data_IF_225349335246
#
_entry.id   IF_225349335246
#
_cell.length_a   1.000
_cell.length_b   1.000
_cell.length_c   1.000
_cell.angle_alpha   90.00
_cell.angle_beta   90.00
_cell.angle_gamma   90.00
#
_symmetry.space_group_name_H-M   'P 1'
#
loop_
_entity.id
_entity.type
_entity.pdbx_description
1 polymer ?
#
# COMPACT_ATOMS: atom_id res chain seq x y z
N UNK A 1 -23.35 -7.92 -17.41
CA UNK A 1 -21.98 -7.40 -18.52
C UNK A 1 -20.54 -6.44 -17.68
N UNK A 2 -20.88 -5.56 -17.32
CA UNK A 2 -19.99 -4.75 -16.84
C UNK A 2 -19.21 -5.03 -16.00
N UNK A 3 -19.66 -5.78 -14.85
CA UNK A 3 -19.03 -6.22 -13.77
C UNK A 3 -18.18 -7.46 -14.21
N UNK A 4 -18.44 -8.47 -15.56
CA UNK A 4 -17.52 -9.45 -15.57
C UNK A 4 -16.64 -8.80 -16.53
N UNK A 5 -16.70 -7.60 -17.14
CA UNK A 5 -15.37 -6.94 -18.10
C UNK A 5 -14.63 -6.95 -16.95
N UNK A 6 -14.52 -5.59 -15.96
CA UNK A 6 -14.51 -4.94 -14.70
C UNK A 6 -13.22 -6.57 -13.99
N UNK A 7 -13.87 -7.53 -13.60
CA UNK A 7 -13.23 -9.31 -13.67
C UNK A 7 -12.41 -9.64 -14.59
N UNK A 8 -12.22 -9.61 -15.89
CA UNK A 8 -11.94 -10.36 -17.02
C UNK A 8 -10.59 -9.55 -17.14
N UNK A 9 -10.74 -8.32 -17.04
CA UNK A 9 -9.30 -7.24 -17.31
C UNK A 9 -9.06 -6.48 -16.14
N UNK A 10 -9.61 -7.39 -14.75
CA UNK A 10 -8.30 -7.07 -13.51
C UNK A 10 -8.31 -5.85 -13.40
N UNK A 11 -9.44 -4.57 -13.35
CA UNK A 11 -9.44 -3.48 -13.61
C UNK A 11 -9.97 -2.89 -11.98
N UNK A 12 -9.40 -1.95 -11.35
CA UNK A 12 -10.41 -1.36 -9.93
C UNK A 12 -11.62 -1.06 -10.03
N UNK A 13 -12.25 -0.40 -11.31
CA UNK A 13 -13.00 0.52 -11.32
C UNK A 13 -13.62 0.33 -12.76
N UNK A 14 -14.67 0.70 -13.24
CA UNK A 14 -15.52 1.19 -14.51
C UNK A 14 -14.12 2.09 -15.53
N UNK A 15 -14.18 3.31 -14.94
CA UNK A 15 -12.78 4.20 -15.57
C UNK A 15 -11.39 3.67 -15.59
N UNK A 16 -10.95 2.75 -15.43
CA UNK A 16 -9.69 1.86 -15.52
C UNK A 16 -10.37 1.12 -16.57
N UNK A 17 -11.58 0.34 -16.47
CA UNK A 17 -11.87 -0.31 -17.64
C UNK A 17 -12.22 0.23 -19.02
N UNK A 18 -12.23 1.54 -18.88
CA UNK A 18 -12.71 2.49 -20.27
C UNK A 18 -11.41 2.61 -20.52
N UNK A 19 -10.34 3.24 -19.36
CA UNK A 19 -9.27 3.42 -19.97
C UNK A 19 -8.32 1.87 -20.69
N UNK A 20 -8.88 1.41 -20.05
CA UNK A 20 -7.97 0.15 -20.38
C UNK A 20 -8.48 -0.19 -21.91
N UNK A 21 -9.77 -0.23 -22.21
CA UNK A 21 -10.33 -0.29 -23.44
C UNK A 21 -9.97 0.66 -24.70
N UNK A 22 -9.69 1.86 -23.93
CA UNK A 22 -8.88 3.28 -24.89
C UNK A 22 -7.69 2.74 -25.41
N UNK A 23 -7.25 2.13 -24.37
CA UNK A 23 -5.65 1.74 -24.35
C UNK A 23 -5.33 0.63 -24.83
N UNK A 24 -6.18 -0.55 -25.56
CA UNK A 24 -6.27 -1.62 -26.13
C UNK A 24 -7.08 -1.38 -27.84
N UNK A 25 -7.33 -0.71 -27.77
CA UNK A 25 -8.21 -0.36 -29.02
C UNK A 25 -7.40 1.04 -29.71
N UNK A 26 -6.85 2.00 -28.99
CA UNK A 26 -5.87 3.10 -29.49
C UNK A 26 -4.61 2.79 -30.17
N UNK A 27 -3.88 1.23 -29.49
CA UNK A 27 -2.85 1.41 -30.78
C UNK A 27 -3.31 0.50 -32.12
N UNK A 28 -3.89 0.03 -32.06
CA UNK A 28 -4.69 -0.90 -33.40
C UNK A 28 -5.52 0.41 -34.75
N UNK A 29 -6.52 1.79 -33.88
CA UNK A 29 -6.47 2.98 -34.12
C UNK A 29 -4.91 3.69 -34.81
N UNK A 30 -3.98 3.76 -34.03
CA UNK A 30 -2.98 4.61 -34.46
C UNK A 30 -2.13 3.38 -35.37
N UNK A 31 -1.77 2.86 -35.46
CA UNK A 31 -1.42 1.79 -36.37
C UNK A 31 -2.25 1.60 -37.72
N UNK A 32 -3.85 1.98 -38.06
CA UNK A 32 -4.41 2.22 -39.11
C UNK A 32 -4.19 3.51 -39.37
N UNK A 33 -4.11 4.51 -39.10
CA UNK A 33 -3.77 5.80 -38.71
C UNK A 33 -2.54 5.98 -39.71
N UNK A 34 -1.33 5.36 -39.20
CA UNK A 34 -0.09 5.27 -39.95
C UNK A 34 0.03 4.18 -41.41
N UNK A 35 -0.97 3.64 -41.56
CA UNK A 35 -0.95 2.88 -42.83
C UNK A 35 -1.88 3.95 -44.10
N UNK A 36 -3.00 4.42 -43.59
CA UNK A 36 -4.25 4.90 -44.24
C UNK A 36 -2.92 6.66 -44.88
N UNK A 37 -2.08 6.96 -44.34
CA UNK A 37 -1.55 8.46 -43.75
C UNK A 37 -2.19 9.45 -43.28
N UNK A 38 -3.12 9.12 -42.33
CA UNK A 38 -3.73 10.40 -41.59
C UNK A 38 -3.36 10.85 -40.64
N UNK A 39 -3.33 12.33 -40.33
CA UNK A 39 -2.35 12.79 -39.63
C UNK A 39 -3.26 13.20 -38.24
N UNK A 40 -4.88 14.04 -38.61
CA UNK A 40 -5.46 13.78 -37.82
C UNK A 40 -5.89 13.03 -36.80
N UNK A 41 -6.03 11.98 -37.69
CA UNK A 41 -6.95 10.31 -37.05
C UNK A 41 -5.50 9.91 -36.23
N UNK A 42 -4.31 9.95 -36.73
CA UNK A 42 -3.03 9.27 -35.47
C UNK A 42 -2.80 10.06 -34.56
N UNK A 43 -2.81 11.74 -34.88
CA UNK A 43 -2.74 12.97 -33.67
C UNK A 43 -3.93 12.12 -32.28
N UNK A 44 -5.03 12.19 -32.64
CA UNK A 44 -6.61 11.76 -31.87
C UNK A 44 -6.21 10.45 -31.14
N UNK A 45 -5.67 9.61 -32.26
CA UNK A 45 -5.69 7.95 -31.44
C UNK A 45 -4.39 7.95 -30.52
N UNK A 46 -2.92 8.82 -31.03
CA UNK A 46 -1.86 8.81 -30.23
C UNK A 46 -2.44 9.54 -28.74
N UNK A 47 -3.05 10.54 -28.71
CA UNK A 47 -3.55 11.25 -27.40
C UNK A 47 -4.38 10.68 -26.69
N UNK A 48 -5.13 9.93 -27.66
CA UNK A 48 -6.01 8.79 -26.48
C UNK A 48 -5.52 7.71 -25.89
N UNK A 49 -4.18 7.36 -26.53
CA UNK A 49 -3.13 6.10 -26.14
C UNK A 49 -2.17 6.49 -24.67
N UNK A 50 -2.26 7.92 -24.93
CA UNK A 50 -1.15 8.58 -24.03
C UNK A 50 -1.95 8.83 -22.29
N UNK A 51 -2.85 9.43 -22.96
CA UNK A 51 -4.05 9.52 -21.48
C UNK A 51 -4.73 8.73 -21.00
N UNK A 52 -4.83 7.65 -21.89
CA UNK A 52 -4.95 6.38 -21.46
C UNK A 52 -4.13 5.66 -20.09
N UNK A 53 -2.68 6.01 -20.75
CA UNK A 53 -1.79 4.76 -20.48
C UNK A 53 -1.26 5.91 -18.94
N UNK A 54 -1.59 7.27 -19.13
CA UNK A 54 -1.05 8.13 -17.87
C UNK A 54 -2.18 7.76 -17.14
N UNK A 55 -3.40 8.12 -17.32
CA UNK A 55 -4.67 7.57 -16.05
C UNK A 55 -4.36 5.95 -15.49
N UNK A 56 -3.92 5.08 -16.10
CA UNK A 56 -3.85 3.51 -15.61
C UNK A 56 -2.63 3.81 -14.44
N UNK A 57 -1.75 4.63 -14.80
CA UNK A 57 -0.38 4.97 -14.14
C UNK A 57 -0.95 5.50 -12.73
N UNK A 58 -0.91 6.38 -12.95
CA UNK A 58 -2.14 7.46 -11.72
C UNK A 58 -3.07 6.17 -10.96
N UNK A 59 -3.55 5.45 -11.51
CA UNK A 59 -4.65 4.77 -10.71
C UNK A 59 -3.92 3.55 -9.66
N UNK A 60 -2.59 3.37 -10.18
CA UNK A 60 -1.66 2.57 -9.64
C UNK A 60 -2.07 0.69 -10.08
N UNK A 61 -2.62 0.71 -11.59
CA UNK A 61 -3.58 -0.31 -12.12
C UNK A 61 -3.41 -1.70 -12.02
N UNK A 62 -3.65 -2.91 -11.66
CA UNK A 62 -3.29 -3.86 -11.86
C UNK A 62 -2.91 -4.52 -13.40
N UNK A 63 -3.46 -3.90 -14.01
CA UNK A 63 -3.28 -4.41 -15.48
C UNK A 63 -2.48 -3.70 -16.34
N UNK A 64 -1.45 -2.61 -15.93
CA UNK A 64 -0.24 -2.54 -15.80
C UNK A 64 0.62 -3.57 -15.72
N UNK A 65 0.71 -3.47 -14.47
CA UNK A 65 1.79 -5.02 -14.23
C UNK A 65 1.46 -6.42 -14.90
N UNK A 66 0.37 -6.38 -15.56
CA UNK A 66 0.17 -7.60 -16.46
C UNK A 66 0.92 -7.51 -17.54
N UNK A 67 0.64 -6.26 -17.99
CA UNK A 67 0.94 -5.71 -19.57
C UNK A 67 2.76 -6.40 -19.74
N UNK A 68 3.37 -5.95 -18.59
CA UNK A 68 4.76 -6.34 -18.56
C UNK A 68 5.03 -7.48 -19.10
N UNK A 69 4.39 -8.74 -18.26
CA UNK A 69 4.21 -9.89 -18.83
C UNK A 69 3.80 -10.38 -19.96
N UNK A 70 3.25 -9.54 -20.18
CA UNK A 70 2.86 -10.17 -21.89
C UNK A 70 3.51 -9.07 -23.60
N UNK A 71 4.79 -8.87 -22.84
CA UNK A 71 5.69 -8.02 -23.85
C UNK A 71 4.96 -6.65 -24.15
N UNK A 72 4.23 -5.99 -23.56
CA UNK A 72 3.41 -4.87 -23.92
C UNK A 72 3.63 -3.94 -23.15
N UNK A 73 4.86 -3.96 -22.12
CA UNK A 73 5.69 -3.22 -20.74
C UNK A 73 5.83 -1.90 -21.20
N UNK A 74 5.87 -1.42 -20.23
CA UNK A 74 5.65 0.59 -20.21
C UNK A 74 6.60 0.99 -21.84
N UNK A 75 8.02 0.34 -21.46
CA UNK A 75 8.77 1.08 -22.79
C UNK A 75 8.20 0.29 -24.05
N UNK A 76 8.16 -0.58 -24.21
CA UNK A 76 7.72 -1.60 -25.40
C UNK A 76 6.25 -0.53 -25.93
N UNK A 77 5.35 0.17 -25.33
CA UNK A 77 4.29 0.91 -25.34
C UNK A 77 4.71 2.57 -26.31
N UNK A 78 5.58 2.86 -25.79
CA UNK A 78 6.10 4.26 -26.26
C UNK A 78 7.45 3.78 -27.56
N UNK A 79 7.91 2.81 -27.28
CA UNK A 79 8.55 2.29 -28.41
C UNK A 79 7.68 1.85 -29.71
N UNK A 80 6.60 1.46 -29.49
CA UNK A 80 5.17 1.29 -30.94
C UNK A 80 4.67 2.51 -31.24
N UNK A 81 4.46 3.31 -30.38
CA UNK A 81 4.09 4.63 -31.02
C UNK A 81 5.01 5.92 -31.44
N UNK A 82 6.22 5.68 -31.14
CA UNK A 82 7.39 5.94 -31.73
C UNK A 82 7.71 5.40 -33.17
N UNK A 83 7.33 4.68 -33.03
CA UNK A 83 7.38 2.99 -34.60
C UNK A 83 6.81 3.49 -35.40
N UNK A 84 5.13 3.94 -34.76
CA UNK A 84 4.04 3.86 -35.73
C UNK A 84 4.10 5.63 -36.30
N UNK A 85 4.68 6.34 -35.76
CA UNK A 85 5.13 7.85 -35.70
C UNK A 85 5.92 8.01 -37.44
N UNK A 86 7.23 7.15 -37.19
CA UNK A 86 7.66 7.20 -38.15
C UNK A 86 7.19 6.21 -39.63
N UNK A 87 6.37 5.34 -39.50
CA UNK A 87 5.72 4.72 -40.37
C UNK A 87 4.56 5.42 -41.11
N UNK A 88 4.31 6.28 -40.16
CA UNK A 88 3.58 7.18 -40.80
C UNK A 88 4.23 8.47 -41.70
N UNK A 89 5.06 8.73 -41.19
CA UNK A 89 5.67 9.73 -42.22
C UNK A 89 6.44 9.43 -43.64
N UNK A 90 6.71 8.25 -42.82
CA UNK A 90 7.40 7.23 -44.26
C UNK A 90 5.92 6.68 -45.32
N UNK A 91 5.03 6.85 -45.05
CA UNK A 91 4.01 6.58 -45.64
C UNK A 91 2.88 8.35 -45.89
N UNK A 92 3.70 9.21 -45.43
CA UNK A 92 3.12 10.37 -46.15
C UNK A 92 4.33 11.16 -47.50
N UNK A 93 4.95 9.99 -47.84
CA UNK A 93 6.00 10.51 -48.93
C UNK A 93 7.37 11.01 -47.98
N UNK A 94 7.40 11.46 -46.67
CA UNK A 94 8.61 12.54 -46.02
C UNK A 94 9.96 11.49 -46.01
N UNK A 95 9.70 10.01 -46.31
CA UNK A 95 10.65 9.47 -45.66
C UNK A 95 12.64 9.76 -46.12
N UNK A 96 12.53 10.43 -47.33
CA UNK A 96 13.60 11.28 -47.74
C UNK A 96 14.02 12.70 -47.29
N UNK A 97 12.97 12.74 -45.96
CA UNK A 97 12.84 14.82 -45.70
C UNK A 97 13.19 14.80 -44.86
N UNK A 98 14.38 16.05 -44.12
CA UNK A 98 15.04 16.01 -43.33
C UNK A 98 14.30 15.97 -42.07
N UNK A 99 13.36 16.02 -41.73
CA UNK A 99 12.24 15.69 -40.82
C UNK A 99 11.95 14.44 -40.13
N UNK A 100 12.01 13.13 -41.34
CA UNK A 100 12.28 12.10 -41.02
C UNK A 100 13.02 11.83 -40.41
N UNK A 101 14.41 11.89 -40.64
CA UNK A 101 15.57 11.49 -40.08
C UNK A 101 16.07 11.98 -38.41
N UNK A 102 15.24 13.15 -38.82
CA UNK A 102 15.26 14.08 -37.30
C UNK A 102 14.90 13.19 -36.40
N UNK A 103 13.32 12.40 -36.79
CA UNK A 103 12.35 12.30 -35.61
C UNK A 103 12.97 10.41 -35.35
N UNK A 104 13.85 9.98 -36.45
CA UNK A 104 14.70 8.55 -36.19
C UNK A 104 15.81 8.92 -35.15
N UNK A 105 16.87 9.86 -35.65
CA UNK A 105 17.41 10.00 -34.61
C UNK A 105 17.23 10.78 -33.39
N UNK A 106 16.30 11.68 -32.79
CA UNK A 106 15.60 11.96 -31.95
C UNK A 106 15.53 10.55 -31.12
N UNK A 107 14.52 9.75 -31.49
CA UNK A 107 13.62 8.79 -30.63
C UNK A 107 15.19 7.84 -30.28
N UNK A 108 16.24 7.31 -31.01
CA UNK A 108 17.01 6.73 -30.54
C UNK A 108 18.06 7.08 -29.66
N UNK A 109 18.27 8.68 -30.07
CA UNK A 109 19.04 9.27 -28.69
C UNK A 109 18.23 9.63 -27.69
N UNK A 110 16.92 9.89 -27.43
CA UNK A 110 16.20 9.43 -26.38
C UNK A 110 16.08 8.34 -25.98
N UNK A 111 15.76 6.84 -26.29
CA UNK A 111 16.14 5.79 -26.14
C UNK A 111 17.01 5.43 -25.11
N UNK A 112 18.54 5.65 -25.54
CA UNK A 112 19.50 6.03 -25.52
C UNK A 112 19.73 6.70 -23.81
N UNK A 113 18.97 8.00 -23.00
CA UNK A 113 19.01 8.25 -22.25
C UNK A 113 18.14 8.06 -21.24
N UNK A 114 17.11 7.15 -21.98
CA UNK A 114 16.02 6.15 -20.75
C UNK A 114 17.03 5.21 -19.85
N UNK A 115 18.35 4.57 -20.45
CA UNK A 115 18.79 3.38 -19.60
C UNK A 115 19.60 4.58 -18.63
N UNK A 116 20.89 5.75 -18.60
CA UNK A 116 21.31 5.74 -17.74
C UNK A 116 20.04 6.87 -16.29
N UNK A 117 18.96 7.41 -16.78
CA UNK A 117 18.10 7.69 -16.00
C UNK A 117 17.64 6.57 -14.99
N UNK A 118 17.38 5.46 -15.80
CA UNK A 118 16.80 4.06 -14.81
C UNK A 118 17.62 3.81 -14.13
N UNK A 119 18.94 4.00 -14.86
CA UNK A 119 20.15 3.49 -13.74
C UNK A 119 20.70 4.15 -12.57
N UNK A 120 20.70 5.55 -13.17
CA UNK A 120 20.50 6.48 -11.96
C UNK A 120 19.71 6.08 -10.63
N UNK A 121 18.51 6.82 -11.77
CA UNK A 121 17.38 6.63 -10.44
C UNK A 121 17.56 5.06 -9.47
N UNK A 122 17.67 4.23 -10.38
CA UNK A 122 18.07 2.67 -9.35
C UNK A 122 19.03 2.45 -8.62
N UNK A 123 19.91 2.92 -8.64
CA UNK A 123 21.62 3.13 -8.24
C UNK A 123 20.69 4.06 -6.25
N UNK A 124 20.43 5.54 -6.89
CA UNK A 124 20.26 6.36 -5.88
C UNK A 124 19.17 5.55 -4.88
N UNK A 125 18.16 5.08 -5.13
CA UNK A 125 16.85 4.13 -4.34
C UNK A 125 17.95 3.04 -3.76
N UNK A 126 19.00 1.91 -4.01
CA UNK A 126 19.42 1.19 -3.77
C UNK A 126 20.29 1.80 -2.99
N UNK A 127 21.08 2.93 -3.21
CA UNK A 127 22.33 3.81 -2.19
C UNK A 127 21.48 4.33 -0.99
N UNK A 128 20.53 4.63 -0.93
CA UNK A 128 19.63 5.53 0.12
C UNK A 128 18.65 4.72 0.77
N UNK A 129 18.49 3.23 0.90
CA UNK A 129 17.67 2.03 2.13
C UNK A 129 18.38 2.34 2.62
N UNK A 130 18.06 3.12 3.83
CA UNK A 130 19.14 2.55 5.34
C UNK A 130 19.16 1.29 5.99
N UNK A 131 19.62 0.66 6.58
CA UNK A 131 19.53 -0.81 7.19
C UNK A 131 17.99 -0.57 8.29
N UNK A 132 18.07 0.05 8.89
CA UNK A 132 16.88 0.41 9.91
C UNK A 132 15.97 1.78 9.86
N UNK A 133 14.86 1.34 10.08
CA UNK A 133 13.81 2.51 10.07
C UNK A 133 14.08 3.01 11.71
N UNK A 134 13.93 4.05 12.07
CA UNK A 134 13.49 4.20 13.43
C UNK A 134 12.12 5.24 13.68
N UNK A 135 11.63 5.22 14.91
CA UNK A 135 11.00 6.10 14.94
C UNK A 135 11.01 6.23 16.76
N UNK A 136 11.14 7.82 17.49
CA UNK A 136 11.17 8.35 18.51
C UNK A 136 12.61 7.12 19.17
N UNK A 137 13.60 7.21 18.63
CA UNK A 137 14.49 6.79 18.49
C UNK A 137 15.73 7.50 17.95
N UNK A 138 16.71 8.39 18.71
CA UNK A 138 17.80 9.40 18.21
C UNK A 138 19.11 8.78 17.72
N UNK A 139 19.63 8.78 16.31
CA UNK A 139 20.60 8.40 16.11
C UNK A 139 21.63 9.65 15.40
N UNK A 140 21.53 10.54 16.34
CA UNK A 140 22.33 11.87 16.02
C UNK A 140 23.71 11.70 15.66
N UNK A 141 24.40 10.04 15.94
CA UNK A 141 25.90 10.11 15.39
C UNK A 141 25.70 10.02 13.82
N UNK A 142 24.84 9.22 13.19
CA UNK A 142 24.52 9.19 11.95
C UNK A 142 23.61 10.14 11.58
N UNK A 143 24.35 10.51 10.48
CA UNK A 143 24.04 12.23 9.42
C UNK A 143 23.68 11.52 8.09
N UNK A 144 21.53 11.68 8.42
CA UNK A 144 21.18 10.96 6.87
C UNK A 144 20.57 12.41 6.15
N UNK A 145 21.62 12.33 5.12
CA UNK A 145 21.17 13.42 4.24
C UNK A 145 19.82 13.50 3.72
N UNK A 146 19.79 14.50 3.41
CA UNK A 146 18.19 15.28 2.33
C UNK A 146 17.92 14.19 1.55
N UNK A 147 16.49 13.99 1.29
CA UNK A 147 16.06 12.58 0.14
C UNK A 147 16.20 13.61 -1.20
N UNK A 148 15.89 13.19 -2.47
CA UNK A 148 15.69 14.03 -3.71
C UNK A 148 14.87 13.98 -3.78
N UNK A 149 13.97 15.45 -4.12
CA UNK A 149 12.85 15.82 -4.30
C UNK A 149 11.61 14.95 -5.54
N UNK A 150 10.69 14.39 -4.47
CA UNK A 150 9.86 13.36 -4.84
C UNK A 150 9.27 13.38 -6.53
N UNK A 151 9.44 14.67 -6.74
CA UNK A 151 8.86 15.23 -8.11
C UNK A 151 10.03 14.66 -8.94
N UNK A 152 11.15 14.38 -8.71
CA UNK A 152 12.17 13.39 -9.49
C UNK A 152 12.44 11.66 -9.21
N UNK A 153 12.09 10.92 -7.89
CA UNK A 153 12.36 9.55 -7.79
C UNK A 153 11.00 9.19 -8.27
N UNK A 154 9.49 9.94 -7.97
CA UNK A 154 8.17 9.16 -8.03
C UNK A 154 8.14 8.80 -9.29
N UNK A 155 7.55 7.37 -9.77
CA UNK A 155 7.21 7.15 -11.28
C UNK A 155 8.02 7.42 -12.13
N UNK A 156 9.43 7.83 -11.72
CA UNK A 156 10.34 8.28 -12.50
C UNK A 156 10.82 7.60 -14.00
N UNK A 157 10.18 6.28 -14.21
CA UNK A 157 10.54 5.29 -15.53
C UNK A 157 9.25 6.37 -16.76
N UNK A 158 8.21 6.27 -15.74
CA UNK A 158 7.15 6.96 -16.61
C UNK A 158 7.25 8.08 -16.97
N UNK A 159 7.83 8.79 -15.66
CA UNK A 159 7.93 10.62 -16.04
C UNK A 159 9.05 10.43 -17.51
N UNK A 160 9.89 9.87 -17.32
CA UNK A 160 10.98 9.95 -18.29
C UNK A 160 10.31 9.44 -19.99
N UNK A 161 9.42 8.39 -19.91
CA UNK A 161 9.25 8.17 -21.41
C UNK A 161 8.42 9.42 -21.66
N UNK A 162 7.27 9.97 -20.98
CA UNK A 162 6.38 10.81 -21.63
C UNK A 162 7.16 12.04 -22.26
N UNK A 163 8.30 12.27 -21.29
CA UNK A 163 9.13 13.66 -22.61
C UNK A 163 8.80 13.90 -23.96
N UNK A 164 8.58 12.26 -24.42
CA UNK A 164 8.83 11.91 -25.90
C UNK A 164 7.66 12.93 -26.82
N UNK A 165 6.52 12.98 -25.36
CA UNK A 165 4.94 13.69 -26.00
C UNK A 165 5.57 15.52 -27.17
N UNK A 166 7.11 15.97 -26.73
CA UNK A 166 7.59 17.06 -27.41
C UNK A 166 7.71 16.82 -28.36
N UNK A 167 8.48 15.91 -28.84
CA UNK A 167 9.06 14.83 -30.43
C UNK A 167 7.54 14.73 -31.24
N UNK A 168 7.19 13.57 -30.53
CA UNK A 168 5.66 13.07 -30.90
C UNK A 168 4.92 14.31 -31.67
N UNK A 169 4.05 15.31 -30.63
CA UNK A 169 3.51 16.57 -31.32
C UNK A 169 3.79 17.47 -32.14
N UNK A 170 5.39 17.75 -31.85
CA UNK A 170 6.23 18.78 -32.68
C UNK A 170 6.85 18.12 -34.33
N UNK A 171 6.46 17.22 -34.81
CA UNK A 171 6.80 15.87 -35.54
C UNK A 171 5.57 15.65 -36.49
N UNK A 172 4.36 15.52 -35.32
CA UNK A 172 3.17 15.64 -35.76
C UNK A 172 2.77 16.76 -36.88
N UNK A 173 3.04 18.38 -35.61
CA UNK A 173 2.50 19.16 -36.25
C UNK A 173 3.09 19.99 -37.83
N UNK A 174 4.70 19.75 -37.43
CA UNK A 174 5.56 19.83 -39.03
C UNK A 174 5.42 19.40 -40.03
N UNK A 175 4.72 17.76 -39.67
CA UNK A 175 4.41 16.62 -40.77
C UNK A 175 2.99 17.20 -41.43
N UNK A 176 1.93 18.15 -40.70
CA UNK A 176 1.29 18.42 -40.89
C UNK A 176 0.71 19.90 -41.79
N UNK A 177 1.64 20.64 -41.58
CA UNK A 177 1.97 21.75 -41.66
C UNK A 177 2.85 22.32 -42.82
N UNK A 178 3.73 21.39 -43.06
CA UNK A 178 4.97 21.60 -43.81
C UNK A 178 5.79 22.49 -43.09
N UNK A 179 5.99 23.32 -41.93
CA UNK A 179 7.01 23.61 -40.94
C UNK A 179 7.88 23.13 -40.14
N UNK A 180 8.51 22.30 -41.15
CA UNK A 180 9.69 21.56 -40.39
C UNK A 180 10.50 21.87 -38.74
N UNK A 181 10.66 23.53 -38.59
CA UNK A 181 10.83 24.17 -37.32
C UNK A 181 9.74 23.55 -36.29
N UNK A 182 9.06 23.40 -36.18
CA UNK A 182 8.40 23.12 -34.72
C UNK A 182 8.45 21.70 -34.77
N UNK A 183 9.27 20.69 -35.80
CA UNK A 183 9.43 19.39 -35.66
C UNK A 183 10.84 19.24 -34.87
N UNK A 184 11.67 20.12 -35.27
CA UNK A 184 13.52 20.66 -34.77
C UNK A 184 12.96 20.76 -33.59
N UNK A 185 12.18 21.91 -33.10
CA UNK A 185 11.76 22.41 -31.51
C UNK A 185 11.57 21.27 -30.56
N UNK A 186 10.48 20.36 -31.23
CA UNK A 186 9.57 19.09 -30.49
C UNK A 186 11.27 18.57 -29.90
N UNK A 187 11.89 17.70 -31.22
CA UNK A 187 12.53 16.91 -31.07
C UNK A 187 13.72 17.61 -30.15
N UNK A 188 14.50 18.77 -30.43
CA UNK A 188 15.27 19.63 -29.50
C UNK A 188 14.90 19.54 -27.61
N UNK A 189 13.75 19.81 -27.63
CA UNK A 189 13.02 19.59 -25.97
C UNK A 189 12.79 18.82 -25.54
N UNK A 190 12.60 17.49 -26.82
CA UNK A 190 12.53 15.71 -25.98
C UNK A 190 14.05 15.51 -25.16
N UNK A 191 14.98 16.02 -26.26
CA UNK A 191 16.21 15.40 -25.90
C UNK A 191 16.61 16.38 -24.57
N UNK A 192 16.76 17.82 -24.61
CA UNK A 192 16.95 18.47 -23.95
C UNK A 192 16.19 18.52 -22.21
N UNK A 193 14.82 17.72 -22.39
CA UNK A 193 14.30 17.71 -20.86
C UNK A 193 15.22 16.12 -20.89
N UNK A 194 15.03 15.46 -21.10
CA UNK A 194 15.28 13.74 -21.25
C UNK A 194 17.01 14.13 -20.72
N UNK A 195 17.70 14.88 -20.90
CA UNK A 195 19.51 15.26 -20.26
C UNK A 195 19.15 15.81 -19.16
N UNK A 196 18.17 17.17 -19.23
CA UNK A 196 17.80 17.87 -18.39
C UNK A 196 17.83 17.05 -16.68
N UNK A 197 16.46 16.06 -16.94
CA UNK A 197 16.58 14.80 -16.15
C UNK A 197 17.22 14.23 -15.64
N UNK A 198 18.55 13.59 -16.59
CA UNK A 198 19.49 12.41 -16.01
C UNK A 198 20.66 13.51 -15.08
N UNK A 199 20.78 15.07 -15.66
CA UNK A 199 21.64 15.58 -15.19
C UNK A 199 21.31 16.41 -13.25
N UNK A 200 20.07 16.04 -13.57
CA UNK A 200 19.32 16.55 -12.70
C UNK A 200 19.55 15.62 -11.08
N UNK A 201 19.63 14.32 -11.54
CA UNK A 201 20.09 13.12 -10.81
C UNK A 201 21.37 12.54 -10.10
N UNK A 202 22.37 13.26 -10.94
CA UNK A 202 23.51 13.30 -10.70
C UNK A 202 23.95 13.34 -9.53
N UNK A 203 23.98 14.44 -8.97
CA UNK A 203 24.20 15.10 -7.48
C UNK A 203 23.53 14.43 -6.48
N UNK A 204 23.04 13.45 -6.53
CA UNK A 204 22.33 12.75 -5.49
C UNK A 204 23.26 11.33 -5.41
N UNK A 205 24.00 10.81 -6.02
CA UNK A 205 24.71 9.92 -6.45
C UNK A 205 25.81 10.24 -5.85
N UNK A 206 26.27 11.61 -5.91
CA UNK A 206 27.95 11.84 -5.11
C UNK A 206 27.43 10.89 -3.61
N UNK A 207 29.03 11.06 -2.92
CA UNK A 207 29.21 10.58 -1.72
C UNK A 207 28.60 11.40 -0.62
N UNK A 208 28.91 12.65 -0.87
CA UNK A 208 27.93 13.23 0.35
C UNK A 208 26.56 13.36 0.40
N UNK A 209 25.68 12.83 -0.60
CA UNK A 209 24.63 12.57 -0.33
C UNK A 209 23.92 11.34 0.06
N UNK A 210 24.80 10.68 -0.33
CA UNK A 210 24.58 9.18 -0.18
C UNK A 210 24.20 8.67 1.65
N UNK A 211 23.71 7.96 2.05
CA UNK A 211 23.41 7.87 3.10
C UNK A 211 24.38 6.61 4.01
N UNK A 212 24.72 6.91 5.04
CA UNK A 212 26.07 6.23 6.01
C UNK A 212 25.82 4.56 5.44
N UNK A 213 27.01 3.79 5.35
CA UNK A 213 26.95 2.46 5.83
C UNK A 213 26.43 1.59 6.87
N UNK A 214 26.05 0.65 6.31
CA UNK A 214 24.77 -0.32 7.05
C UNK A 214 25.76 -0.56 8.34
N UNK A 215 27.12 -1.08 8.31
CA UNK A 215 27.49 -0.79 9.67
C UNK A 215 27.91 0.36 10.69
N UNK A 216 28.01 1.41 10.31
CA UNK A 216 27.82 2.84 10.59
C UNK A 216 26.06 2.62 11.47
N UNK A 217 25.53 2.64 10.84
CA UNK A 217 24.16 2.69 11.40
C UNK A 217 23.96 1.82 12.15
N UNK A 218 24.31 0.65 12.23
CA UNK A 218 24.29 -0.71 13.30
C UNK A 218 24.67 -0.59 14.32
N UNK A 219 26.03 0.06 14.58
CA UNK A 219 26.90 0.54 15.38
C UNK A 219 25.95 1.40 16.46
N UNK A 220 25.57 2.35 15.63
CA UNK A 220 25.03 3.44 16.16
C UNK A 220 23.74 3.01 16.95
N UNK A 221 23.01 2.19 16.73
CA UNK A 221 21.87 1.64 17.00
C UNK A 221 22.39 0.60 18.16
N UNK A 222 23.12 -0.32 18.18
CA UNK A 222 23.94 -0.91 19.71
C UNK A 222 24.53 -0.16 20.25
N UNK A 223 24.62 1.00 19.89
CA UNK A 223 25.34 2.08 20.77
C UNK A 223 24.05 2.80 21.35
N UNK A 224 22.49 3.26 21.16
CA UNK A 224 21.35 3.26 21.60
C UNK A 224 20.83 2.15 22.28
N UNK A 225 21.00 0.69 21.80
CA UNK A 225 20.53 0.57 22.43
C UNK A 225 21.20 -0.24 23.85
N UNK A 226 22.64 -0.15 24.05
CA UNK A 226 23.11 -0.31 25.00
C UNK A 226 23.16 0.93 26.03
N UNK A 227 22.75 1.99 25.75
CA UNK A 227 22.41 3.43 26.82
C UNK A 227 20.66 2.81 27.09
N UNK A 228 20.13 2.89 26.06
CA UNK A 228 18.27 2.55 26.66
C UNK A 228 18.00 1.28 27.34
N UNK A 229 19.05 -0.37 27.34
CA UNK A 229 18.86 -1.06 27.71
C UNK A 229 17.34 -1.55 27.56
N UNK A 230 16.67 -1.70 26.55
CA UNK A 230 15.08 -2.07 26.79
C UNK A 230 15.16 -3.21 27.55
N UNK A 231 13.68 -3.42 28.35
CA UNK A 231 13.60 -4.28 29.19
C UNK A 231 12.56 -5.44 28.87
N UNK A 232 11.16 -4.37 27.93
CA UNK A 232 10.12 -5.26 27.40
C UNK A 232 10.05 -5.12 25.68
N UNK A 233 9.71 -5.74 25.09
CA UNK A 233 9.82 -5.77 23.57
C UNK A 233 8.50 -6.14 23.11
N UNK A 234 7.74 -5.30 22.29
CA UNK A 234 6.97 -6.04 20.99
C UNK A 234 7.36 -6.23 19.98
N UNK A 235 7.44 -7.17 19.67
CA UNK A 235 7.87 -7.79 18.31
C UNK A 235 6.59 -7.85 17.19
N UNK A 236 6.87 -7.19 16.29
CA UNK A 236 5.57 -7.08 14.89
C UNK A 236 6.21 -6.70 13.74
N UNK A 237 5.52 -8.02 12.71
CA UNK A 237 5.90 -8.36 11.93
C UNK A 237 4.36 -8.68 11.04
N UNK A 238 4.01 -8.45 9.85
CA UNK A 238 3.04 -8.86 9.31
C UNK A 238 2.38 -8.16 7.71
N UNK A 239 1.28 -8.83 7.20
CA UNK A 239 0.94 -8.08 5.80
C UNK A 239 0.66 -6.09 6.30
N UNK A 240 0.30 -5.44 4.95
CA UNK A 240 0.02 -3.95 5.50
C UNK A 240 -1.51 -3.86 5.99
N UNK A 241 -2.48 -4.92 5.70
CA UNK A 241 -3.21 -5.16 6.56
C UNK A 241 -3.52 -5.36 8.32
N UNK A 242 -2.57 -5.79 8.57
CA UNK A 242 -2.68 -6.43 10.00
C UNK A 242 -2.09 -5.12 10.50
N UNK A 243 -1.47 -3.97 10.37
CA UNK A 243 -1.23 -3.00 11.21
C UNK A 243 -2.15 -2.63 12.77
N UNK A 244 -2.82 -2.62 12.68
CA UNK A 244 -4.07 -3.26 13.38
C UNK A 244 -3.57 -3.77 14.91
N UNK A 245 -3.22 -4.93 14.36
CA UNK A 245 -2.58 -6.18 15.27
C UNK A 245 -1.76 -5.19 16.64
N UNK A 246 -0.74 -4.86 15.90
CA UNK A 246 0.66 -3.81 16.87
C UNK A 246 0.08 -2.74 17.21
N UNK A 247 -1.16 -1.84 16.63
CA UNK A 247 -1.76 -0.47 17.02
C UNK A 247 -1.91 -0.96 18.40
N UNK A 248 -3.27 -1.90 18.36
CA UNK A 248 -3.83 -1.97 19.57
C UNK A 248 -2.63 -2.08 21.09
N UNK A 249 -1.50 -2.62 20.65
CA UNK A 249 -0.88 -2.39 21.70
C UNK A 249 -0.18 -1.44 22.53
N UNK A 250 0.29 -0.06 21.53
CA UNK A 250 0.93 0.75 21.51
C UNK A 250 0.96 1.34 23.04
N UNK A 251 -0.20 1.59 23.30
CA UNK A 251 -0.89 2.57 24.63
C UNK A 251 -0.29 1.67 25.46
N UNK A 252 -0.93 0.54 25.86
CA UNK A 252 -0.72 -0.45 26.50
C UNK A 252 1.38 -0.23 26.86
N UNK A 253 2.09 -0.25 25.72
CA UNK A 253 3.36 -0.38 25.64
C UNK A 253 4.10 0.99 26.42
N UNK A 254 3.15 2.05 26.12
CA UNK A 254 3.69 3.18 26.28
C UNK A 254 3.82 3.83 27.97
N UNK A 255 2.71 3.07 29.02
CA UNK A 255 2.22 2.64 29.97
C UNK A 255 2.96 1.56 31.12
N UNK A 256 3.40 0.76 29.65
CA UNK A 256 4.28 -0.68 30.98
C UNK A 256 5.67 0.14 31.62
N UNK A 257 5.61 -0.60 33.09
CA UNK A 257 6.66 -0.45 33.49
C UNK A 257 8.12 -0.58 32.45
N UNK A 258 9.01 0.21 33.29
CA UNK A 258 10.81 -0.32 32.46
C UNK A 258 11.03 0.68 31.41
N UNK A 259 11.53 0.24 30.46
CA UNK A 259 12.35 0.27 28.64
C UNK A 259 11.56 -0.15 27.70
N UNK A 260 10.21 -0.15 26.86
CA UNK A 260 9.29 -0.35 26.41
C UNK A 260 10.28 -0.31 24.79
N UNK A 261 10.05 -1.03 24.10
CA UNK A 261 10.94 -1.02 22.75
C UNK A 261 9.54 -1.93 21.53
N UNK A 262 9.60 -0.96 20.31
CA UNK A 262 8.82 -2.13 19.49
C UNK A 262 9.50 -1.95 18.35
N UNK A 263 10.18 -3.75 18.37
CA UNK A 263 10.77 -4.08 16.98
C UNK A 263 10.17 -4.64 15.60
N UNK A 264 10.24 -3.86 14.58
CA UNK A 264 9.66 -4.90 13.24
C UNK A 264 10.50 -5.29 12.52
N UNK A 265 9.83 -5.68 11.26
CA UNK A 265 10.48 -6.06 10.05
C UNK A 265 10.01 -5.60 8.66
N UNK A 266 8.79 -4.70 8.91
CA UNK A 266 8.41 -4.80 7.45
C UNK A 266 8.43 -2.82 7.64
N UNK A 267 9.00 -2.37 6.68
CA UNK A 267 9.52 -0.28 6.47
C UNK A 267 8.09 -0.01 5.98
N UNK A 268 7.13 -0.80 5.51
CA UNK A 268 5.58 -0.23 5.10
C UNK A 268 5.30 -0.23 6.17
N UNK A 269 5.08 -1.06 7.11
CA UNK A 269 3.98 -0.57 8.47
C UNK A 269 5.03 0.36 9.72
N UNK A 270 5.68 0.75 9.06
CA UNK A 270 6.19 1.72 10.07
C UNK A 270 5.14 2.83 10.22
N UNK A 271 5.09 3.85 8.65
CA UNK A 271 4.25 4.70 8.78
C UNK A 271 2.70 4.39 9.10
N UNK A 272 2.19 3.54 9.49
CA UNK A 272 0.72 2.85 9.48
C UNK A 272 0.61 2.62 11.20
N UNK A 273 1.95 2.80 11.79
CA UNK A 273 1.73 3.05 13.46
C UNK A 273 0.71 4.06 13.89
N UNK A 274 0.09 3.88 14.44
CA UNK A 274 -0.58 5.12 15.43
C UNK A 274 0.12 5.37 15.90
N UNK A 275 0.14 7.33 16.66
CA UNK A 275 0.77 7.59 17.36
C UNK A 275 0.85 7.06 19.30
N UNK A 276 2.81 7.23 19.22
CA UNK A 276 3.01 6.41 20.51
C UNK A 276 4.28 7.25 20.89
N UNK A 277 4.69 7.33 22.27
CA UNK A 277 6.21 7.67 22.84
C UNK A 277 7.24 6.64 22.60
N UNK A 278 6.73 5.35 22.71
CA UNK A 278 7.83 4.34 22.92
C UNK A 278 8.70 4.28 21.20
N UNK A 279 9.78 4.11 21.69
CA UNK A 279 11.00 3.87 20.60
C UNK A 279 10.02 2.82 19.49
N UNK A 280 10.82 2.85 18.43
CA UNK A 280 10.58 2.23 17.44
C UNK A 280 11.76 1.70 16.77
N UNK A 281 12.33 0.03 16.41
CA UNK A 281 12.98 0.07 15.38
C UNK A 281 13.26 -1.05 14.56
N UNK A 282 12.54 -0.63 13.42
CA UNK A 282 12.39 -1.36 12.38
C UNK A 282 13.35 -2.10 11.46
N UNK A 283 13.96 -3.77 11.63
CA UNK A 283 15.05 -3.78 11.28
C UNK A 283 14.63 -5.15 10.26
N UNK A 284 15.02 -4.58 8.65
CA UNK A 284 14.07 -5.71 8.10
C UNK A 284 14.73 -7.06 7.36
N UNK A 285 16.28 -6.51 7.47
CA UNK A 285 17.51 -7.75 7.25
C UNK A 285 17.17 -8.70 8.68
N UNK A 286 16.93 -9.99 8.37
CA UNK A 286 16.88 -10.69 9.60
C UNK A 286 17.92 -10.85 10.42
N UNK A 287 19.21 -11.00 9.45
CA UNK A 287 20.84 -11.17 10.06
C UNK A 287 21.23 -9.96 10.47
N UNK A 288 20.60 -8.64 10.31
CA UNK A 288 21.22 -7.31 11.32
C UNK A 288 20.04 -7.64 12.68
N UNK A 289 18.72 -8.02 12.65
CA UNK A 289 18.06 -8.54 13.69
C UNK A 289 18.58 -9.15 14.56
N UNK A 290 19.44 -10.08 14.23
CA UNK A 290 19.68 -11.60 15.01
C UNK A 290 20.91 -10.63 15.69
N UNK A 291 21.95 -9.91 15.45
CA UNK A 291 22.90 -9.26 15.60
C UNK A 291 22.90 -7.89 16.57
N UNK A 292 21.38 -7.89 16.62
CA UNK A 292 21.22 -6.77 18.02
C UNK A 292 21.42 -7.51 19.13
N UNK A 293 22.28 -6.42 20.19
CA UNK A 293 22.02 -6.63 21.57
C UNK A 293 20.66 -6.83 21.89
N UNK A 294 20.14 -7.32 22.64
CA UNK A 294 18.93 -7.38 23.23
C UNK A 294 18.96 -8.33 24.51
N UNK A 295 19.86 -8.20 25.43
CA UNK A 295 20.70 -8.75 26.49
C UNK A 295 19.92 -8.37 27.63
N UNK A 296 19.11 -7.09 27.63
CA UNK A 296 18.21 -6.36 28.34
C UNK A 296 16.89 -6.71 28.90
N UNK A 297 15.97 -7.30 27.68
CA UNK A 297 15.22 -7.62 27.11
C UNK A 297 14.85 -9.03 28.45
N UNK A 298 13.84 -8.80 29.11
CA UNK A 298 13.41 -9.89 29.67
C UNK A 298 12.31 -10.32 29.59
N UNK A 299 11.45 -9.90 28.64
CA UNK A 299 9.99 -10.38 27.96
C UNK A 299 10.40 -9.49 26.63
N UNK A 300 9.50 -10.35 25.84
CA UNK A 300 9.23 -10.22 24.03
C UNK A 300 7.54 -10.67 24.19
N UNK A 301 6.99 -9.75 23.69
CA UNK A 301 5.34 -10.08 23.58
C UNK A 301 5.30 -10.25 21.36
N UNK A 302 4.48 -10.76 21.92
CA UNK A 302 3.98 -11.34 20.19
C UNK A 302 2.38 -10.88 19.89
N UNK A 303 2.00 -10.11 19.21
CA UNK A 303 0.52 -9.80 19.21
C UNK A 303 0.32 -10.51 17.58
N UNK A 304 1.01 -11.26 17.03
CA UNK A 304 0.69 -12.05 15.76
C UNK A 304 1.74 -13.80 15.82
N UNK A 305 1.36 -14.76 15.13
CA UNK A 305 1.69 -15.89 14.60
C UNK A 305 2.33 -15.54 13.28
N UNK A 306 3.38 -15.10 13.04
CA UNK A 306 4.01 -14.73 11.70
C UNK A 306 5.79 -15.15 11.59
N UNK A 307 5.76 -16.48 10.79
CA UNK A 307 6.83 -17.06 10.45
C UNK A 307 8.21 -16.30 10.78
N UNK A 308 8.55 -14.89 10.85
CA UNK A 308 9.75 -13.68 11.25
C UNK A 308 9.84 -13.95 12.44
N UNK A 309 8.93 -14.54 13.49
CA UNK A 309 8.68 -14.04 14.86
C UNK A 309 10.28 -15.33 15.32
N UNK A 310 10.69 -16.16 14.77
CA UNK A 310 11.82 -17.12 14.83
C UNK A 310 13.10 -16.33 14.92
N UNK A 311 13.46 -15.34 14.49
CA UNK A 311 14.42 -14.37 14.34
C UNK A 311 14.64 -14.06 15.73
N UNK A 312 13.85 -13.40 16.79
CA UNK A 312 13.85 -13.48 18.38
C UNK A 312 13.75 -14.10 19.39
N UNK A 313 12.47 -15.32 18.56
CA UNK A 313 12.17 -16.90 19.20
C UNK A 313 13.87 -17.55 19.54
N UNK A 314 14.71 -17.18 19.03
CA UNK A 314 15.94 -17.64 19.44
C UNK A 314 16.27 -17.56 20.35
N UNK A 315 16.16 -16.29 21.35
CA UNK A 315 17.63 -15.14 22.56
C UNK A 315 16.79 -15.98 23.46
N UNK A 316 17.81 -16.76 24.16
CA UNK A 316 17.36 -17.96 25.73
C UNK A 316 17.24 -16.83 26.87
N UNK A 317 17.67 -15.66 26.66
CA UNK A 317 17.57 -14.64 27.77
C UNK A 317 16.54 -14.01 28.20
N UNK A 318 15.53 -14.14 27.47
CA UNK A 318 13.85 -13.64 27.66
C UNK A 318 12.99 -14.26 27.51
N UNK A 319 12.20 -13.94 28.08
CA UNK A 319 10.74 -15.24 27.97
C UNK A 319 9.92 -14.65 27.08
N UNK A 320 9.57 -15.57 26.04
CA UNK A 320 9.04 -15.07 24.67
C UNK A 320 7.02 -15.21 25.07
N UNK A 321 6.59 -14.52 25.07
CA UNK A 321 5.12 -14.20 25.43
C UNK A 321 3.91 -13.98 24.01
N UNK A 322 3.06 -15.15 23.93
CA UNK A 322 1.89 -14.52 22.62
C UNK A 322 0.77 -13.82 23.61
N UNK A 323 0.60 -12.46 22.81
CA UNK A 323 -0.11 -12.29 23.37
C UNK A 323 -1.83 -11.65 22.52
N UNK A 324 -1.00 -11.90 20.78
CA UNK A 324 -2.27 -12.11 20.24
C UNK A 324 -2.67 -10.52 20.04
N UNK A 325 -4.28 -10.47 19.86
CA UNK A 325 -4.37 -9.13 19.29
C UNK A 325 -6.47 -9.26 19.67
N UNK A 326 -6.48 -10.32 20.67
CA UNK A 326 -7.54 -10.41 21.15
C UNK A 326 -8.38 -11.72 20.70
N UNK A 327 -8.35 -12.44 21.88
CA UNK A 327 -8.97 -13.52 21.67
C UNK A 327 -10.61 -13.53 20.74
N UNK A 328 -10.63 -14.88 20.32
CA UNK A 328 -11.94 -15.85 19.40
C UNK A 328 -12.12 -16.72 19.26
N UNK A 329 -13.42 -17.16 19.29
CA UNK A 329 -13.50 -18.51 18.86
C UNK A 329 -13.31 -19.18 17.52
N UNK A 330 -12.37 -18.58 16.79
CA UNK A 330 -12.27 -19.00 15.65
C UNK A 330 -10.98 -19.56 15.93
N UNK A 331 -10.63 -21.13 15.23
CA UNK A 331 -9.56 -22.11 15.28
C UNK A 331 -8.09 -21.98 14.82
N UNK A 332 -7.74 -20.52 14.17
CA UNK A 332 -7.37 -19.45 13.80
C UNK A 332 -6.21 -18.93 15.21
N UNK A 333 -7.36 -18.76 16.11
CA UNK A 333 -7.00 -18.20 17.36
C UNK A 333 -5.81 -19.00 18.34
N UNK A 334 -6.51 -20.15 18.84
CA UNK A 334 -5.66 -21.57 19.18
C UNK A 334 -5.07 -22.32 18.02
N UNK A 335 -3.87 -21.64 17.58
CA UNK A 335 -3.13 -22.31 16.91
C UNK A 335 -2.17 -23.28 17.40
N UNK A 336 -1.41 -24.49 17.01
CA UNK A 336 -0.41 -25.06 17.46
C UNK A 336 0.99 -24.37 17.36
N UNK A 337 0.81 -23.18 16.48
CA UNK A 337 2.22 -22.28 16.65
C UNK A 337 2.73 -21.84 17.92
N UNK A 338 1.01 -21.56 18.87
CA UNK A 338 1.54 -21.04 20.41
C UNK A 338 2.49 -21.94 20.97
N UNK A 339 2.80 -23.08 20.83
CA UNK A 339 3.77 -24.09 21.54
C UNK A 339 5.07 -23.50 21.49
N UNK A 340 5.40 -22.24 20.49
CA UNK A 340 6.87 -21.90 20.79
C UNK A 340 7.07 -20.71 21.62
N UNK A 341 6.07 -20.74 22.27
CA UNK A 341 6.52 -19.52 23.01
C UNK A 341 6.35 -20.04 24.67
N UNK A 342 6.89 -19.14 25.77
CA UNK A 342 6.88 -19.88 27.12
C UNK A 342 5.91 -20.03 27.85
N UNK A 343 5.19 -18.50 27.18
CA UNK A 343 3.54 -18.54 27.70
C UNK A 343 2.39 -17.53 26.85
N UNK A 344 1.45 -18.30 27.06
CA UNK A 344 0.48 -17.82 26.21
C UNK A 344 -0.67 -16.57 27.38
N UNK A 345 -0.54 -15.31 27.04
CA UNK A 345 -1.20 -14.40 27.74
C UNK A 345 -3.06 -14.53 27.00
N UNK A 346 -4.05 -14.77 28.04
CA UNK A 346 -5.29 -14.42 27.31
C UNK A 346 -5.78 -14.04 28.20
N UNK A 347 -7.01 -13.23 27.90
CA UNK A 347 -8.19 -12.49 28.06
C UNK A 347 -8.79 -12.54 30.07
N UNK A 348 -8.96 -14.18 29.88
CA UNK A 348 -9.31 -14.64 31.02
C UNK A 348 -9.91 -16.13 30.48
N UNK A 349 -10.36 -16.87 31.84
CA UNK A 349 -11.33 -18.41 32.09
C UNK A 349 -10.95 -18.69 30.47
N UNK A 350 -12.41 -18.01 29.60
CA UNK A 350 -12.70 -18.47 28.48
C UNK A 350 -11.56 -18.43 27.35
N UNK A 351 -10.55 -18.13 27.51
CA UNK A 351 -9.10 -17.91 26.14
C UNK A 351 -8.63 -19.05 26.84
N UNK A 352 -8.15 -19.72 27.73
CA UNK A 352 -7.56 -20.88 28.95
C UNK A 352 -8.17 -22.27 28.33
N UNK A 353 -9.70 -22.08 28.77
CA UNK A 353 -10.84 -23.23 28.18
C UNK A 353 -10.38 -23.55 27.11
N UNK A 354 -10.44 -22.39 25.81
CA UNK A 354 -10.57 -22.74 24.20
C UNK A 354 -8.81 -23.59 24.01
N UNK A 355 -7.71 -23.25 24.65
CA UNK A 355 -6.59 -24.03 23.88
C UNK A 355 -6.83 -25.77 24.70
N UNK A 356 -7.71 -25.88 26.11
CA UNK A 356 -7.63 -26.68 26.78
C UNK A 356 -8.66 -27.60 25.70
N UNK A 357 -9.71 -27.00 25.47
CA UNK A 357 -10.58 -27.60 24.50
C UNK A 357 -10.15 -28.30 22.82
N UNK A 358 -8.86 -27.32 21.82
CA UNK A 358 -8.39 -27.74 21.06
C UNK A 358 -7.80 -28.41 21.23
N UNK A 359 -6.92 -28.86 22.38
CA UNK A 359 -5.80 -29.54 22.83
C UNK A 359 -4.63 -29.76 21.33
N UNK A 360 -4.08 -28.72 21.35
CA UNK A 360 -3.15 -27.79 20.19
C UNK A 360 -1.83 -28.47 21.20
N UNK A 361 -1.49 -28.53 22.28
CA UNK A 361 -0.73 -28.84 22.79
C UNK A 361 0.45 -28.13 23.10
N UNK A 362 -0.45 -26.98 23.46
CA UNK A 362 0.17 -25.75 24.53
C UNK A 362 -0.26 -26.08 26.15
N UNK A 363 0.68 -26.45 26.67
CA UNK A 363 0.44 -26.35 27.84
C UNK A 363 0.06 -25.14 29.13
N UNK A 364 -1.31 -26.25 30.01
CA UNK A 364 -1.89 -25.07 30.81
C UNK A 364 -1.53 -24.42 31.80
N UNK A 365 -0.30 -24.65 32.51
CA UNK A 365 1.28 -24.36 32.99
C UNK A 365 1.39 -23.26 32.72
N UNK A 366 1.40 -22.97 31.34
CA UNK A 366 1.89 -22.11 30.35
C UNK A 366 1.15 -20.78 29.72
N UNK A 367 -0.44 -21.11 30.24
CA UNK A 367 -1.33 -20.38 30.04
C UNK A 367 -1.51 -18.98 31.42
N UNK A 368 -1.59 -17.82 31.24
CA UNK A 368 -1.42 -16.65 31.79
C UNK A 368 -3.01 -16.09 31.56
N UNK A 369 -3.29 -15.72 33.14
CA UNK A 369 -4.84 -14.83 32.34
C UNK A 369 -4.42 -13.63 32.96
N UNK A 370 -4.34 -12.90 31.88
CA UNK A 370 -4.02 -11.08 32.56
C UNK A 370 -5.05 -10.02 32.14
N UNK A 371 -5.97 -10.46 31.66
CA UNK A 371 -6.84 -9.69 31.33
C UNK A 371 -6.85 -8.66 30.20
N UNK A 372 -7.56 -8.01 29.43
CA UNK A 372 -7.31 -6.68 28.33
C UNK A 372 -6.93 -5.45 28.86
N UNK A 373 -5.64 -5.06 29.02
CA UNK A 373 -4.99 -3.89 29.48
C UNK A 373 -5.52 -2.65 28.54
N UNK A 374 -5.94 -2.56 26.81
CA UNK A 374 -6.68 -1.85 26.33
C UNK A 374 -8.08 -1.97 26.80
N UNK A 375 -8.77 -2.51 27.71
CA UNK A 375 -10.09 -2.40 28.09
C UNK A 375 -10.02 -1.34 29.62
N UNK A 376 -9.15 -1.17 30.32
CA UNK A 376 -8.71 -0.30 31.11
C UNK A 376 -9.72 0.71 31.70
N UNK A 377 -9.62 1.48 30.76
CA UNK A 377 -10.62 3.03 30.24
C UNK A 377 -12.25 2.52 30.46
N UNK A 378 -12.53 1.37 29.91
CA UNK A 378 -13.89 0.79 29.74
C UNK A 378 -14.63 0.58 31.44
N UNK A 379 -15.48 1.47 31.69
CA UNK A 379 -16.10 1.30 33.00
C UNK A 379 -17.23 0.26 32.59
N UNK A 380 -18.23 -0.21 33.93
CA UNK A 380 -19.45 -0.89 33.89
C UNK A 380 -20.42 0.60 33.46
N UNK A 381 -21.30 0.20 32.63
CA UNK A 381 -22.33 0.79 32.63
C UNK A 381 -23.06 1.17 33.91
N UNK A 382 -23.91 2.60 34.04
CA UNK A 382 -24.63 2.53 35.48
C UNK A 382 -26.18 2.31 35.26
N UNK A 383 -26.40 1.67 34.03
CA UNK A 383 -27.48 2.12 33.38
C UNK A 383 -28.65 3.08 32.57
N UNK A 384 -28.16 3.87 32.87
CA UNK A 384 -28.44 5.06 32.71
C UNK A 384 -28.15 5.20 30.99
N UNK A 385 -29.54 5.73 30.30
CA UNK A 385 -29.74 5.98 28.74
C UNK A 385 -29.05 7.44 28.74
N UNK A 386 -28.29 7.34 27.96
CA UNK A 386 -26.77 8.11 27.69
C UNK A 386 -27.78 8.90 26.03
N UNK A 387 -28.25 8.09 25.15
CA UNK A 387 -28.41 8.87 24.56
C UNK A 387 -29.61 8.29 23.84
N UNK A 388 -31.16 8.94 23.53
CA UNK A 388 -32.45 8.92 23.45
C UNK A 388 -32.80 8.21 22.22
N UNK A 389 -31.68 7.97 21.08
CA UNK A 389 -31.71 7.11 20.31
C UNK A 389 -31.06 6.04 20.46
N UNK A 390 -31.37 4.86 20.57
CA UNK A 390 -30.50 3.74 20.56
C UNK A 390 -29.53 3.54 19.12
N UNK A 391 -28.30 3.14 20.06
CA UNK A 391 -27.12 2.81 18.94
C UNK A 391 -26.51 1.30 18.64
N UNK A 392 -26.82 0.79 17.99
CA UNK A 392 -26.45 -1.02 17.42
C UNK A 392 -25.46 -0.71 16.26
N UNK A 393 -23.98 -1.15 17.41
CA UNK A 393 -23.02 -1.65 16.54
C UNK A 393 -23.10 -2.90 15.91
N UNK A 394 -22.84 -3.21 14.63
CA UNK A 394 -22.73 -4.30 13.82
C UNK A 394 -21.23 -4.20 13.55
N UNK A 395 -20.89 -5.28 13.84
CA UNK A 395 -19.22 -5.41 13.93
C UNK A 395 -18.85 -7.44 13.24
N UNK A 396 -19.55 -7.00 11.81
CA UNK A 396 -19.20 -8.74 11.62
C UNK A 396 -17.39 -9.19 11.35
N UNK A 397 -17.41 -10.15 11.16
CA UNK A 397 -16.22 -11.19 11.25
C UNK A 397 -15.99 -10.71 9.82
N UNK A 398 -14.98 -11.02 8.94
CA UNK A 398 -14.70 -11.90 8.06
C UNK A 398 -14.45 -13.10 7.61
N UNK A 399 -14.92 -13.81 6.33
CA UNK A 399 -14.81 -14.92 5.90
C UNK A 399 -13.71 -16.23 6.19
N UNK A 400 -12.81 -15.94 6.71
CA UNK A 400 -11.99 -16.54 6.87
C UNK A 400 -10.79 -16.76 6.09
N UNK A 401 -9.84 -17.60 6.19
CA UNK A 401 -8.82 -18.53 5.33
C UNK A 401 -9.76 -19.79 4.45
N UNK A 402 -10.25 -20.42 5.37
CA UNK A 402 -10.85 -21.47 4.96
C UNK A 402 -12.45 -21.67 5.14
N UNK A 403 -13.03 -22.74 4.38
CA UNK A 403 -14.63 -22.94 4.66
C UNK A 403 -14.61 -23.05 5.76
N UNK A 404 -14.75 -23.29 7.02
CA UNK A 404 -15.01 -23.56 8.01
C UNK A 404 -16.44 -22.50 8.97
N UNK A 405 -17.53 -23.45 8.83
CA UNK A 405 -18.31 -23.08 9.39
C UNK A 405 -18.54 -21.79 10.58
N UNK A 406 -19.06 -20.27 10.42
CA UNK A 406 -19.01 -19.27 11.79
C UNK A 406 -17.93 -18.16 11.02
N UNK A 407 -17.64 -18.40 10.56
CA UNK A 407 -16.31 -17.61 9.87
C UNK A 407 -17.18 -16.16 10.07
N UNK A 408 -18.08 -16.03 9.79
CA UNK A 408 -18.72 -14.60 9.63
C UNK A 408 -20.27 -14.76 9.57
N UNK A 409 -20.86 -13.94 9.37
CA UNK A 409 -22.45 -13.18 10.03
C UNK A 409 -23.13 -12.70 8.62
N UNK A 410 -21.72 -12.24 7.28
CA UNK A 410 -22.13 -11.04 6.64
C UNK A 410 -23.15 -11.76 5.42
N UNK A 411 -22.79 -13.44 5.11
CA UNK A 411 -23.06 -14.18 4.09
C UNK A 411 -24.55 -14.45 4.37
N UNK A 412 -25.12 -14.65 5.81
CA UNK A 412 -25.79 -15.24 5.94
C UNK A 412 -26.62 -14.11 6.52
N UNK A 413 -26.25 -13.66 7.11
CA UNK A 413 -28.01 -12.49 7.77
C UNK A 413 -27.95 -11.26 7.49
N UNK A 414 -26.31 -10.47 6.94
CA UNK A 414 -25.95 -9.27 6.84
C UNK A 414 -26.57 -8.00 6.90
N UNK A 415 -27.34 -8.49 5.22
CA UNK A 415 -28.26 -8.02 4.34
C UNK A 415 -29.50 -7.44 5.03
N UNK A 416 -30.15 -8.27 5.84
CA UNK A 416 -31.46 -8.71 6.67
C UNK A 416 -30.99 -7.98 7.76
N UNK A 417 -30.08 -7.78 8.46
CA UNK A 417 -30.15 -7.21 9.82
C UNK A 417 -29.90 -5.58 9.83
N UNK A 418 -29.01 -5.41 8.79
CA UNK A 418 -29.02 -4.14 8.70
C UNK A 418 -30.91 -3.30 7.89
N UNK A 419 -31.27 -4.05 6.62
CA UNK A 419 -32.16 -3.73 6.62
C UNK A 419 -33.12 -3.70 7.80
N UNK A 420 -33.67 -4.64 8.55
CA UNK A 420 -34.52 -4.75 9.73
C UNK A 420 -34.14 -3.05 10.97
N UNK A 421 -33.00 -3.43 10.81
CA UNK A 421 -32.57 -1.97 11.99
C UNK A 421 -32.84 -1.06 10.88
N UNK A 422 -32.87 -0.31 9.80
CA UNK A 422 -33.13 0.50 8.78
C UNK A 422 -35.19 1.23 9.01
N UNK A 423 -35.65 -0.37 8.95
CA UNK A 423 -37.05 -0.70 8.90
C UNK A 423 -37.45 -0.78 10.08
N UNK A 424 -36.80 -0.32 11.42
CA UNK A 424 -37.28 0.24 12.70
C UNK A 424 -38.46 1.16 12.64
N UNK A 425 -39.58 1.27 13.45
CA UNK A 425 -40.66 2.13 13.46
C UNK A 425 -39.48 3.26 14.30
N UNK A 426 -39.10 3.05 15.54
CA UNK A 426 -38.31 4.13 16.01
C UNK A 426 -37.09 4.04 15.51
N UNK A 427 -35.98 5.74 15.85
CA UNK A 427 -34.86 5.81 15.50
C UNK A 427 -34.24 5.32 16.09
N UNK A 428 -33.05 4.43 15.02
CA UNK A 428 -31.84 3.49 15.79
C UNK A 428 -30.34 4.24 14.78
N UNK A 429 -29.31 4.40 15.34
CA UNK A 429 -27.89 4.56 15.06
C UNK A 429 -27.46 3.58 14.88
N UNK A 430 -27.04 3.30 13.11
CA UNK A 430 -26.23 2.13 13.31
C UNK A 430 -24.93 2.36 12.64
N UNK A 431 -24.09 2.05 13.35
CA UNK A 431 -22.33 1.97 13.47
C UNK A 431 -22.18 0.23 12.58
N UNK A 432 -21.50 0.33 11.34
CA UNK A 432 -21.13 -0.67 10.60
C UNK A 432 -19.47 -0.56 10.82
N UNK A 433 -18.91 -1.95 11.13
CA UNK A 433 -17.68 -1.69 11.70
C UNK A 433 -17.00 -3.47 11.10
N UNK A 434 -17.20 -3.57 9.55
CA UNK A 434 -16.48 -4.52 9.12
C UNK A 434 -15.02 -5.20 9.12
N UNK A 435 -14.45 -6.53 9.33
CA UNK A 435 -13.55 -6.52 9.11
C UNK A 435 -12.74 -5.70 7.79
N UNK A 436 -11.58 -5.66 8.19
CA UNK A 436 -10.48 -5.61 6.73
C UNK A 436 -10.29 -5.67 5.70
N UNK A 437 -10.22 -7.15 6.75
CA UNK A 437 -10.20 -8.50 5.34
C UNK A 437 -11.54 -9.16 4.61
N UNK A 438 -12.63 -8.56 4.97
CA UNK A 438 -13.64 -8.50 4.01
C UNK A 438 -13.78 -8.86 2.78
N UNK A 439 -14.54 -9.78 2.27
CA UNK A 439 -13.99 -9.64 0.65
C UNK A 439 -12.59 -10.25 0.46
N UNK A 440 -11.66 -10.27 1.05
CA UNK A 440 -10.06 -10.67 0.19
C UNK A 440 -10.13 -12.33 -0.22
N UNK A 441 -11.35 -13.24 0.08
CA UNK A 441 -11.49 -14.52 0.01
C UNK A 441 -12.98 -14.92 -0.80
N UNK A 442 -13.51 -14.29 -0.38
CA UNK A 442 -15.20 -14.36 -0.60
C UNK A 442 -15.43 -13.15 -1.78
N UNK A 443 -16.09 -12.78 -2.86
CA UNK A 443 -16.46 -12.58 -3.72
C UNK A 443 -18.08 -12.26 -3.48
N UNK A 444 -18.68 -12.95 -2.45
CA UNK A 444 -19.73 -13.34 -1.96
C UNK A 444 -20.18 -11.79 -0.96
N UNK A 445 -19.19 -12.18 0.21
CA UNK A 445 -18.82 -11.35 1.49
C UNK A 445 -18.49 -9.96 0.54
N UNK A 446 -17.85 -9.93 0.11
CA UNK A 446 -17.54 -8.76 -1.04
C UNK A 446 -18.74 -7.72 -1.32
N UNK A 447 -19.90 -8.53 -2.35
CA UNK A 447 -21.01 -8.21 -2.76
C UNK A 447 -22.00 -7.41 -1.58
N UNK A 448 -21.71 -8.29 -0.33
CA UNK A 448 -22.63 -8.10 0.30
C UNK A 448 -22.18 -6.82 1.53
N UNK A 449 -20.58 -6.51 1.82
CA UNK A 449 -20.36 -5.34 2.07
C UNK A 449 -20.56 -4.71 1.59
N UNK A 450 -20.47 -4.22 0.20
CA UNK A 450 -21.18 -3.01 -0.45
C UNK A 450 -22.58 -2.68 -0.42
N UNK A 451 -22.89 -3.51 -0.48
CA UNK A 451 -24.64 -3.49 -0.81
C UNK A 451 -25.38 -2.74 0.88
N UNK A 452 -24.36 -3.25 2.07
CA UNK A 452 -24.74 -2.79 3.64
C UNK A 452 -24.30 -1.37 3.50
N UNK A 453 -22.80 -1.12 2.76
CA UNK A 453 -22.80 0.44 2.79
C UNK A 453 -23.38 1.14 2.36
N UNK A 454 -23.74 0.68 0.51
CA UNK A 454 -25.00 1.51 0.20
C UNK A 454 -25.87 1.77 0.81
N UNK A 455 -26.71 0.49 1.38
CA UNK A 455 -28.17 0.52 1.92
C UNK A 455 -27.87 1.95 3.40
N UNK A 456 -26.93 2.16 4.29
CA UNK A 456 -26.81 3.09 5.09
C UNK A 456 -26.38 4.52 4.23
N UNK A 457 -25.28 4.57 3.60
CA UNK A 457 -25.08 5.94 2.65
C UNK A 457 -26.16 6.42 2.10
N UNK A 458 -27.11 5.40 1.63
CA UNK A 458 -28.34 6.36 1.52
C UNK A 458 -29.02 6.73 2.60
N UNK A 459 -29.60 6.24 3.87
CA UNK A 459 -29.87 6.16 4.67
C UNK A 459 -29.45 7.66 5.27
N UNK A 460 -28.08 7.65 5.64
CA UNK A 460 -27.41 8.57 6.18
C UNK A 460 -27.87 9.82 5.21
N UNK A 461 -27.81 9.91 3.74
CA UNK A 461 -28.35 11.07 3.26
C UNK A 461 -29.59 11.58 3.35
N UNK A 462 -30.51 10.50 3.41
CA UNK A 462 -31.75 10.82 3.68
C UNK A 462 -31.86 11.31 5.35
N UNK A 463 -31.97 10.82 5.86
CA UNK A 463 -31.47 11.48 7.15
C UNK A 463 -30.58 13.04 7.58
N UNK A 464 -29.76 13.03 6.55
CA UNK A 464 -28.91 14.77 6.57
C UNK A 464 -29.95 15.69 5.40
N UNK A 465 -30.67 14.88 4.58
CA UNK A 465 -31.83 16.22 3.80
C UNK A 465 -33.19 16.28 4.67
N UNK A 466 -33.46 15.93 6.07
CA UNK A 466 -34.84 15.75 6.97
C UNK A 466 -34.05 17.27 7.76
N UNK A 467 -35.37 18.12 8.21
CA UNK A 467 -34.87 19.49 8.37
C UNK A 467 -34.68 19.75 9.95
N UNK A 468 -35.05 18.21 10.73
CA UNK A 468 -35.00 17.83 12.43
C UNK A 468 -34.03 17.94 12.24
N UNK A 469 -32.86 17.58 11.58
CA UNK A 469 -31.70 16.54 11.38
C UNK A 469 -30.60 17.97 11.02
N UNK A 470 -30.54 18.60 10.07
CA UNK A 470 -29.92 19.72 9.86
C UNK A 470 -29.76 20.43 10.99
N UNK A 471 -30.76 20.78 11.42
CA UNK A 471 -30.74 21.60 12.64
C UNK A 471 -29.97 21.19 13.86
N UNK A 472 -30.01 19.93 13.68
CA UNK A 472 -29.07 19.19 14.98
C UNK A 472 -27.18 19.17 14.75
N UNK A 473 -27.42 18.53 13.26
CA UNK A 473 -26.13 19.32 12.87
C UNK A 473 -25.38 20.31 12.59
N UNK A 474 -25.56 21.15 12.67
CA UNK A 474 -25.42 22.72 12.25
C UNK A 474 -25.62 23.01 14.08
N UNK A 475 -26.18 22.83 15.51
CA UNK A 475 -25.25 22.81 16.72
C UNK A 475 -24.62 22.01 17.52
N UNK A 476 -24.24 21.14 16.65
CA UNK A 476 -23.14 19.96 17.23
C UNK A 476 -21.67 20.76 16.17
N UNK A 477 -22.00 21.17 15.61
CA UNK A 477 -20.50 21.82 14.71
C UNK A 477 -19.86 22.47 15.18
#
# INVERSE_FOLDING_TARGET
>A
MISTAIRLARVGSRSELAAALLMGLGYPCVMLAALLPNIWFFAAAAAVTYAADWYLHQRGSYLINRLGKVRAGLSIRFLLRQLMLVLLLARMGLAEEPLFYTAVACFLIFYGLQAPQGAVATLIRLRRTMPVVTRNVDLHSVRIPDAPPGALLHRAGEKMLHLDVAAMAGILIAAGTGEDRVGYVGAALTLLLGFVYVVALVPYVRRSRLVPPAATVLKAVDTWLGEYQPTVVLYFSGSNESAYQGNMWLDTMARVEGRPLIVMRERNLVPQLAETSVPVLCVPAGTHLMNLDLSTARVCLYPANVGKNIHILRVPTMKHVFIGHGDSDKLASVNPYSKVYDEVWTAGRAGRDRYALADVGVRDEDIVEVGRPQLEPIKSSTGEVQNPVPTVLYAPTWEGWDDNPGNTSLLLAGENIVRRLLAADDPVRIIYKPHPFTGIRSRQAKAVDAKIRAMLGKAAAERAAEPRWAAEAERTA
#
